data_IF_402228493451
#
_entry.id   IF_402228493451
#
_cell.length_a   1.000
_cell.length_b   1.000
_cell.length_c   1.000
_cell.angle_alpha   90.00
_cell.angle_beta   90.00
_cell.angle_gamma   90.00
#
_symmetry.space_group_name_H-M   'P 1'
#
loop_
_entity.id
_entity.type
_entity.pdbx_description
1 polymer ?
#
# COMPACT_ATOMS: atom_id res chain seq x y z
N UNK A 1 30.92 -11.62 3.20
CA UNK A 1 29.85 -11.04 2.66
C UNK A 1 28.97 -10.68 4.06
N UNK A 2 28.76 -9.79 4.52
CA UNK A 2 27.62 -9.60 5.58
C UNK A 2 26.55 -9.84 5.70
N UNK A 3 25.82 -11.01 5.13
CA UNK A 3 24.23 -11.35 4.93
C UNK A 3 23.50 -9.88 5.34
N UNK A 4 22.86 -9.44 4.59
CA UNK A 4 21.82 -8.40 5.14
C UNK A 4 20.64 -9.19 5.44
N UNK A 5 20.22 -8.94 7.00
CA UNK A 5 19.46 -9.47 7.87
C UNK A 5 18.09 -9.02 7.00
N UNK A 6 17.07 -8.90 6.27
CA UNK A 6 16.40 -8.53 5.78
C UNK A 6 14.82 -8.38 7.28
N UNK A 7 14.48 -6.79 7.35
CA UNK A 7 13.50 -6.54 8.43
C UNK A 7 11.79 -7.07 7.99
N UNK A 8 11.52 -6.89 7.13
CA UNK A 8 10.49 -6.81 6.21
C UNK A 8 10.10 -6.62 4.57
N UNK A 9 9.11 -6.73 4.44
CA UNK A 9 8.25 -6.65 2.60
C UNK A 9 7.45 -5.39 2.86
N UNK A 10 7.99 -4.63 1.56
CA UNK A 10 6.84 -3.89 1.47
C UNK A 10 6.07 -4.12 0.18
N UNK A 11 5.05 -4.75 0.18
CA UNK A 11 4.11 -4.71 -0.99
C UNK A 11 3.97 -3.62 -1.98
N UNK A 12 4.31 -3.16 -3.51
CA UNK A 12 4.05 -1.97 -3.96
C UNK A 12 2.59 -2.58 -4.99
N UNK A 13 1.19 -1.73 -5.27
CA UNK A 13 0.56 -1.90 -6.56
C UNK A 13 1.73 -0.58 -7.74
N UNK A 14 1.43 -1.11 -8.65
CA UNK A 14 1.97 -0.67 -9.90
C UNK A 14 1.76 0.97 -10.45
N UNK A 15 0.33 0.80 -11.21
CA UNK A 15 -0.27 1.83 -12.22
C UNK A 15 -0.54 2.50 -10.64
N UNK A 16 -0.69 4.10 -10.96
CA UNK A 16 -1.59 5.01 -9.45
C UNK A 16 -0.72 4.73 -8.17
N UNK A 17 0.64 4.06 -8.36
CA UNK A 17 1.22 4.01 -6.88
C UNK A 17 2.06 4.12 -7.20
N UNK A 18 3.29 3.46 -7.90
CA UNK A 18 4.52 3.82 -8.34
C UNK A 18 4.75 4.92 -9.11
N UNK A 19 3.32 4.84 -9.98
CA UNK A 19 3.53 5.64 -11.21
C UNK A 19 2.38 6.04 -12.46
N UNK A 20 2.57 6.57 -13.45
CA UNK A 20 1.54 6.49 -14.24
C UNK A 20 2.21 5.44 -15.42
N UNK A 21 2.30 4.63 -16.07
CA UNK A 21 2.18 3.63 -17.03
C UNK A 21 1.21 3.32 -18.23
N UNK A 22 0.67 4.19 -18.73
CA UNK A 22 -0.99 3.55 -19.19
C UNK A 22 -0.66 3.80 -20.53
N UNK A 23 0.40 4.82 -21.60
CA UNK A 23 0.59 4.48 -22.50
C UNK A 23 1.66 2.99 -22.95
N UNK A 24 2.20 2.42 -21.87
CA UNK A 24 3.44 1.29 -22.51
C UNK A 24 2.37 0.23 -22.73
N UNK A 25 0.85 0.42 -22.60
CA UNK A 25 0.17 -0.92 -22.47
C UNK A 25 0.39 -0.93 -24.63
N UNK A 26 0.05 0.46 -25.25
CA UNK A 26 0.18 0.67 -26.28
C UNK A 26 1.16 0.56 -26.47
N UNK A 27 2.02 1.27 -26.65
CA UNK A 27 3.36 0.70 -27.08
C UNK A 27 4.11 -0.63 -26.72
N UNK A 28 3.83 -1.76 -26.28
CA UNK A 28 3.83 -2.94 -26.29
C UNK A 28 3.25 -3.81 -27.37
N UNK A 29 1.69 -3.33 -27.89
CA UNK A 29 1.06 -3.56 -28.61
C UNK A 29 1.59 -2.98 -29.80
N UNK A 30 2.57 -2.13 -30.10
CA UNK A 30 2.37 -1.61 -31.21
C UNK A 30 1.81 -0.73 -31.76
N UNK A 31 0.89 0.12 -30.81
CA UNK A 31 -0.13 1.24 -31.52
C UNK A 31 -0.19 2.56 -31.12
N UNK A 32 -0.77 3.39 -31.74
CA UNK A 32 -0.65 4.49 -31.66
C UNK A 32 -0.88 5.36 -30.22
N UNK A 33 -0.65 5.72 -29.27
CA UNK A 33 -0.80 6.29 -27.94
C UNK A 33 -2.05 7.23 -28.40
N UNK A 34 -3.24 7.09 -27.74
CA UNK A 34 -4.56 8.11 -28.00
C UNK A 34 -4.16 9.19 -27.49
N UNK A 35 -4.76 10.55 -28.04
CA UNK A 35 -4.41 11.62 -27.84
C UNK A 35 -4.87 11.87 -26.30
N UNK A 36 -3.97 12.94 -25.46
CA UNK A 36 -4.63 13.28 -24.43
C UNK A 36 -4.25 12.14 -23.10
N UNK A 37 -3.42 11.00 -23.46
CA UNK A 37 -2.95 10.54 -22.66
C UNK A 37 -1.74 10.94 -21.61
N UNK A 38 -1.79 10.86 -20.27
CA UNK A 38 -0.49 11.31 -19.73
C UNK A 38 0.68 10.24 -19.91
N UNK A 39 1.82 11.15 -20.44
CA UNK A 39 2.99 10.44 -20.32
C UNK A 39 3.37 9.28 -19.60
N UNK A 40 4.50 8.67 -19.48
CA UNK A 40 4.78 7.43 -18.46
C UNK A 40 5.83 8.28 -17.54
N UNK A 41 5.26 8.37 -16.41
CA UNK A 41 6.10 9.67 -15.66
C UNK A 41 6.12 8.04 -13.98
N UNK A 42 7.08 8.90 -12.45
CA UNK A 42 6.91 8.43 -11.35
C UNK A 42 6.51 9.41 -10.58
N UNK A 43 5.55 8.63 -9.44
CA UNK A 43 5.01 9.26 -9.06
C UNK A 43 6.53 10.39 -7.90
N UNK A 44 6.28 11.71 -7.38
CA UNK A 44 7.38 12.06 -7.05
C UNK A 44 8.00 11.50 -6.05
N UNK A 45 9.54 11.60 -5.42
CA UNK A 45 9.55 11.33 -4.53
C UNK A 45 10.16 9.55 -4.32
N UNK A 46 9.30 8.61 -5.18
CA UNK A 46 9.04 7.61 -4.96
C UNK A 46 10.77 6.62 -5.12
N UNK A 47 11.58 7.18 -5.94
CA UNK A 47 12.71 6.21 -5.79
C UNK A 47 13.70 6.74 -4.87
N UNK A 48 13.58 7.74 -3.68
CA UNK A 48 14.30 8.26 -2.84
C UNK A 48 13.46 7.56 -1.52
N UNK A 49 11.97 7.31 -1.39
CA UNK A 49 11.85 6.39 -0.65
C UNK A 49 12.32 5.20 -0.58
N UNK A 50 11.66 4.18 -1.98
CA UNK A 50 12.24 2.69 -2.11
C UNK A 50 13.77 2.54 -1.51
N UNK A 51 14.67 3.61 -1.82
CA UNK A 51 16.09 3.48 -1.51
C UNK A 51 16.08 3.42 0.47
N UNK A 52 15.55 4.62 0.75
CA UNK A 52 15.13 4.75 2.31
C UNK A 52 14.86 3.49 2.68
N UNK A 53 13.99 2.64 2.33
CA UNK A 53 13.29 1.72 2.86
C UNK A 53 14.23 0.31 2.62
N UNK A 54 14.57 0.36 1.40
CA UNK A 54 15.83 -0.49 1.34
C UNK A 54 17.25 -0.31 1.87
N UNK A 55 17.41 0.83 2.26
CA UNK A 55 18.66 1.15 3.38
C UNK A 55 18.44 0.41 4.87
N UNK A 56 17.25 0.62 5.23
CA UNK A 56 16.30 -0.26 6.56
C UNK A 56 16.38 -1.22 6.36
N UNK A 57 16.28 -1.99 5.69
CA UNK A 57 16.40 -3.92 5.11
C UNK A 57 15.18 -4.23 4.70
N UNK A 58 14.31 -3.22 4.37
CA UNK A 58 12.99 -3.73 3.62
C UNK A 58 13.41 -4.26 2.19
N UNK A 59 12.41 -5.32 1.95
CA UNK A 59 12.43 -6.01 0.41
C UNK A 59 11.49 -5.16 -0.19
N UNK A 60 11.38 -5.15 -1.36
CA UNK A 60 10.19 -4.26 -2.29
C UNK A 60 9.39 -5.45 -3.03
N UNK A 61 8.57 -5.63 -2.78
CA UNK A 61 7.39 -6.81 -3.76
C UNK A 61 6.97 -5.77 -4.39
N UNK A 62 6.39 -6.24 -5.88
CA UNK A 62 5.62 -5.31 -7.07
C UNK A 62 4.23 -6.61 -7.01
N UNK A 63 3.43 -5.94 -6.87
CA UNK A 63 2.00 -6.61 -6.71
C UNK A 63 1.11 -6.03 -7.53
N UNK A 64 0.89 -6.88 -8.49
CA UNK A 64 -0.11 -5.55 -10.36
C UNK A 64 -0.91 -6.58 -10.77
N UNK A 65 -1.87 -5.90 -11.03
CA UNK A 65 -2.81 -6.60 -11.64
C UNK A 65 -2.78 -6.65 -13.33
N UNK A 66 -1.47 -5.82 -13.74
CA UNK A 66 -1.02 -5.83 -14.40
C UNK A 66 -0.28 -7.42 -15.14
N UNK A 67 0.03 -8.05 -16.21
CA UNK A 67 0.72 -8.98 -16.84
C UNK A 67 2.43 -8.51 -16.64
N UNK A 68 2.97 -10.02 -16.40
CA UNK A 68 4.24 -10.00 -15.96
C UNK A 68 5.03 -8.81 -17.12
N UNK A 69 4.89 -9.12 -18.53
CA UNK A 69 5.84 -8.23 -19.51
C UNK A 69 5.21 -6.70 -19.20
N UNK A 70 4.53 -6.31 -18.81
CA UNK A 70 4.01 -4.90 -18.62
C UNK A 70 4.59 -4.83 -17.31
N UNK A 71 4.55 -5.30 -16.87
CA UNK A 71 5.03 -4.92 -14.94
C UNK A 71 6.81 -4.88 -14.70
N UNK A 72 7.31 -5.61 -15.68
CA UNK A 72 9.21 -5.54 -16.06
C UNK A 72 9.27 -4.83 -17.11
N UNK A 73 8.50 -4.13 -18.14
CA UNK A 73 8.88 -3.07 -19.15
C UNK A 73 9.15 -1.50 -18.29
N UNK A 74 7.44 -1.49 -17.40
CA UNK A 74 7.39 -0.43 -16.30
C UNK A 74 8.35 -0.31 -15.49
N UNK A 75 8.63 -1.27 -14.37
CA UNK A 75 10.22 -1.13 -13.79
C UNK A 75 11.47 -0.74 -14.64
N UNK A 76 11.38 -1.39 -15.71
CA UNK A 76 12.86 -1.35 -16.55
C UNK A 76 12.87 0.48 -17.37
N UNK A 77 12.56 0.33 -17.81
CA UNK A 77 11.65 2.14 -18.78
C UNK A 77 11.48 2.91 -17.31
N UNK A 78 11.61 2.72 -16.59
CA UNK A 78 11.24 3.93 -15.03
C UNK A 78 12.24 3.56 -14.06
N UNK A 79 13.45 2.20 -14.64
CA UNK A 79 14.99 2.08 -13.99
C UNK A 79 14.65 1.92 -12.62
N UNK A 80 13.59 1.54 -12.14
CA UNK A 80 12.88 1.50 -10.76
C UNK A 80 13.54 -0.50 -10.50
N UNK A 81 13.87 -1.38 -11.62
CA UNK A 81 14.42 -2.43 -11.63
C UNK A 81 15.39 -2.78 -11.21
N UNK A 82 16.14 -1.70 -10.54
CA UNK A 82 17.08 -1.41 -9.77
C UNK A 82 17.21 -1.53 -8.31
N UNK A 83 16.10 -1.27 -7.81
CA UNK A 83 15.41 -1.33 -6.51
C UNK A 83 14.52 -2.48 -6.14
N UNK A 84 13.69 -2.70 -7.45
CA UNK A 84 12.83 -3.80 -7.31
C UNK A 84 13.45 -5.32 -8.29
N UNK A 85 13.97 -6.07 -7.63
CA UNK A 85 14.37 -7.21 -8.05
C UNK A 85 12.89 -8.01 -9.01
N UNK A 86 13.70 -9.21 -10.39
CA UNK A 86 12.56 -9.27 -11.53
C UNK A 86 11.94 -10.55 -10.59
N UNK A 87 12.37 -11.47 -9.51
CA UNK A 87 12.27 -12.52 -8.85
C UNK A 87 11.29 -12.00 -8.02
N UNK A 88 10.62 -10.29 -7.82
CA UNK A 88 10.13 -9.74 -6.70
C UNK A 88 8.52 -9.40 -7.11
N UNK A 89 8.42 -9.61 -8.72
CA UNK A 89 7.46 -9.38 -9.31
C UNK A 89 6.14 -10.43 -9.13
N UNK A 90 5.28 -10.05 -9.02
CA UNK A 90 3.76 -10.58 -8.44
C UNK A 90 2.69 -10.00 -9.79
N UNK A 91 2.80 -10.85 -10.76
CA UNK A 91 1.45 -10.09 -11.84
C UNK A 91 0.27 -10.73 -11.76
N UNK A 92 -0.62 -10.43 -12.39
CA UNK A 92 -2.32 -10.45 -11.83
C UNK A 92 -2.38 -12.13 -11.71
N UNK A 93 -1.73 -12.62 -13.06
CA UNK A 93 -2.03 -14.18 -12.51
C UNK A 93 -1.46 -15.27 -11.87
N UNK A 94 -0.90 -14.48 -10.50
CA UNK A 94 -0.19 -15.46 -9.50
C UNK A 94 -1.17 -14.67 -8.43
N UNK A 95 -1.16 -13.34 -8.27
CA UNK A 95 -1.74 -13.11 -7.38
C UNK A 95 -3.75 -12.76 -7.09
N UNK A 96 -4.49 -13.39 -8.30
CA UNK A 96 -5.25 -13.58 -8.38
C UNK A 96 -6.01 -15.24 -8.48
N UNK A 97 -5.21 -15.75 -8.38
CA UNK A 97 -5.25 -17.31 -9.20
C UNK A 97 -6.53 -17.89 -8.49
N UNK A 98 -6.46 -17.83 -7.39
CA UNK A 98 -7.75 -18.75 -6.53
C UNK A 98 -8.72 -18.05 -6.00
N UNK A 99 -9.20 -16.81 -6.72
CA UNK A 99 -10.80 -15.61 -6.05
C UNK A 99 -10.98 -14.95 -6.96
N UNK A 100 -12.64 -15.60 -7.20
CA UNK A 100 -13.87 -14.96 -8.06
C UNK A 100 -13.81 -13.63 -7.20
N UNK A 101 -13.22 -12.96 -7.04
CA UNK A 101 -13.94 -11.50 -6.42
C UNK A 101 -12.98 -10.30 -6.82
N UNK A 102 -11.90 -10.44 -7.15
CA UNK A 102 -11.17 -9.37 -7.29
C UNK A 102 -10.24 -8.44 -6.44
N UNK A 103 -9.70 -9.23 -5.76
CA UNK A 103 -8.97 -8.98 -4.48
C UNK A 103 -7.61 -9.29 -4.38
N UNK A 104 -6.63 -8.94 -4.45
CA UNK A 104 -5.36 -9.13 -4.25
C UNK A 104 -4.61 -10.28 -3.01
N UNK A 105 -4.29 -11.27 -3.22
CA UNK A 105 -3.48 -12.39 -2.03
C UNK A 105 -2.15 -12.37 -2.04
N UNK A 106 -1.84 -12.49 -0.77
CA UNK A 106 -0.27 -11.68 -0.32
C UNK A 106 0.19 -12.89 0.64
N UNK A 107 -0.80 -14.30 0.56
CA UNK A 107 0.22 -15.40 1.68
C UNK A 107 1.10 -16.16 0.72
N UNK A 108 1.18 -16.03 -0.88
CA UNK A 108 2.51 -16.77 -1.37
C UNK A 108 3.88 -15.92 -1.41
N UNK A 109 3.25 -14.30 -1.24
CA UNK A 109 4.52 -13.27 -1.13
C UNK A 109 4.93 -12.80 0.26
N UNK A 110 4.35 -13.56 0.96
CA UNK A 110 4.84 -13.47 2.66
C UNK A 110 5.41 -15.09 2.61
N UNK A 111 5.30 -16.29 2.04
CA UNK A 111 6.02 -17.61 1.88
C UNK A 111 7.38 -17.14 1.29
N UNK A 112 7.50 -16.36 -0.10
CA UNK A 112 8.54 -15.66 -0.62
C UNK A 112 9.75 -15.17 0.23
N UNK A 113 9.11 -14.02 0.68
CA UNK A 113 9.43 -13.00 1.36
C UNK A 113 10.47 -13.85 2.68
N UNK A 114 9.79 -14.54 2.88
CA UNK A 114 10.39 -14.94 4.77
C UNK A 114 10.71 -16.98 4.29
N UNK A 115 11.05 -17.10 3.07
CA UNK A 115 10.95 -18.27 2.80
C UNK A 115 12.07 -19.25 4.44
N UNK A 116 13.20 -18.31 4.26
CA UNK A 116 14.17 -19.03 5.47
C UNK A 116 13.83 -18.54 7.07
N UNK A 117 13.12 -18.02 7.04
CA UNK A 117 12.74 -17.82 8.91
C UNK A 117 12.30 -18.95 9.14
N UNK A 118 13.03 -19.51 9.92
CA UNK A 118 12.16 -20.88 10.51
C UNK A 118 11.68 -20.30 12.03
N UNK A 119 11.70 -19.33 12.52
CA UNK A 119 11.77 -19.15 13.92
C UNK A 119 9.94 -18.56 14.20
N UNK A 120 8.78 -19.04 13.65
CA UNK A 120 7.87 -19.02 13.55
C UNK A 120 7.06 -17.58 13.65
N UNK A 121 7.36 -16.85 13.42
CA UNK A 121 6.84 -15.24 13.67
C UNK A 121 6.24 -14.86 12.81
N UNK A 122 4.98 -14.34 12.91
CA UNK A 122 3.98 -14.39 12.28
C UNK A 122 4.34 -12.68 11.08
N UNK A 123 5.06 -13.36 10.21
CA UNK A 123 6.13 -12.37 9.32
C UNK A 123 4.82 -11.26 8.46
N UNK A 124 3.92 -11.18 8.77
CA UNK A 124 2.51 -10.17 8.22
C UNK A 124 2.77 -9.51 9.25
N UNK A 125 3.25 -8.92 10.75
CA UNK A 125 3.56 -8.16 11.26
C UNK A 125 4.83 -6.99 10.92
N UNK A 126 5.25 -7.41 9.86
CA UNK A 126 6.66 -7.30 9.40
C UNK A 126 6.06 -6.70 7.28
N UNK A 127 5.37 -7.11 7.29
CA UNK A 127 4.67 -6.75 6.03
C UNK A 127 3.79 -5.60 5.61
N UNK A 128 3.90 -4.77 4.69
CA UNK A 128 2.81 -3.82 4.65
C UNK A 128 2.52 -3.99 2.73
N UNK A 129 1.17 -3.28 2.53
CA UNK A 129 1.21 -2.96 1.25
C UNK A 129 0.41 -1.99 1.40
N UNK A 130 0.99 -1.29 0.11
CA UNK A 130 0.89 0.15 -0.20
C UNK A 130 -0.07 0.26 -1.96
N UNK A 131 -1.21 0.54 -2.21
CA UNK A 131 -2.37 0.45 -3.33
C UNK A 131 -2.83 1.99 -3.36
N UNK A 132 -3.44 2.12 -4.47
CA UNK A 132 -4.17 3.25 -5.33
C UNK A 132 -6.06 2.65 -4.94
N UNK A 133 -6.26 1.35 -4.88
CA UNK A 133 -7.60 1.14 -4.81
C UNK A 133 -7.75 0.02 -3.53
N UNK A 134 -8.73 0.26 -3.10
CA UNK A 134 -9.76 -1.15 -2.02
C UNK A 134 -9.18 -2.23 -2.86
N UNK A 135 -8.93 -2.87 -3.95
CA UNK A 135 -9.04 -3.95 -4.68
C UNK A 135 -7.62 -4.65 -4.39
N UNK A 136 -6.66 -3.53 -3.61
CA UNK A 136 -5.09 -3.82 -3.61
C UNK A 136 -4.95 -4.36 -2.09
N UNK A 137 -6.49 -4.50 -1.50
CA UNK A 137 -6.42 -4.85 0.39
C UNK A 137 -6.16 -6.52 0.22
N UNK A 138 -5.92 -6.74 0.86
CA UNK A 138 -5.36 -8.13 1.36
C UNK A 138 -6.75 -9.12 1.29
N UNK A 139 -6.83 -9.50 0.61
CA UNK A 139 -8.29 -10.96 1.05
C UNK A 139 -7.48 -11.83 1.86
N UNK A 140 -6.80 -12.57 2.22
CA UNK A 140 -5.76 -13.32 2.75
C UNK A 140 -5.56 -13.14 4.14
N UNK A 141 -4.54 -12.18 3.74
CA UNK A 141 -4.22 -12.29 5.58
C UNK A 141 -4.06 -11.02 6.48
N UNK A 142 -5.32 -11.21 7.45
CA UNK A 142 -5.76 -10.50 8.11
C UNK A 142 -4.85 -9.38 9.18
N UNK A 143 -3.88 -9.67 9.34
CA UNK A 143 -3.04 -9.07 10.22
C UNK A 143 -1.68 -7.49 9.21
N UNK A 144 -2.13 -7.98 7.81
CA UNK A 144 -1.47 -7.20 7.27
C UNK A 144 -1.68 -5.56 6.89
N UNK A 145 -1.17 -4.24 7.14
CA UNK A 145 -1.28 -3.43 7.12
C UNK A 145 -1.53 -3.26 6.03
N UNK A 146 -2.87 -2.57 5.31
CA UNK A 146 -2.94 -1.56 4.16
C UNK A 146 -2.85 -0.01 3.49
N UNK A 147 -2.06 0.81 2.97
CA UNK A 147 -2.20 1.86 2.94
C UNK A 147 -2.55 2.00 1.48
N UNK A 148 -4.04 2.90 1.61
CA UNK A 148 -4.68 3.45 0.25
C UNK A 148 -4.34 4.34 0.08
N UNK A 149 -3.37 5.09 -1.01
CA UNK A 149 -3.24 6.20 -1.08
C UNK A 149 -4.03 6.37 -2.67
N UNK A 150 -5.35 7.24 -2.76
CA UNK A 150 -6.50 7.32 -3.86
C UNK A 150 -5.96 8.57 -4.32
N UNK A 151 -5.02 9.54 -3.84
CA UNK A 151 -4.26 10.48 -4.16
C UNK A 151 -3.04 10.67 -4.70
N UNK A 152 -1.95 9.34 -4.64
CA UNK A 152 -0.98 8.94 -5.54
C UNK A 152 -0.23 10.07 -6.69
N UNK A 153 -1.44 10.13 -7.47
CA UNK A 153 -0.65 11.07 -8.83
C UNK A 153 -0.66 12.96 -8.23
N UNK A 154 -0.62 12.88 -7.13
CA UNK A 154 -0.67 14.55 -6.97
C UNK A 154 -0.16 14.81 -5.53
N UNK A 155 0.29 13.78 -4.58
CA UNK A 155 1.23 13.59 -3.39
C UNK A 155 2.30 12.99 -3.83
N UNK A 156 3.23 13.67 -3.23
CA UNK A 156 4.94 12.75 -2.97
C UNK A 156 4.68 11.97 -2.47
N UNK A 157 5.27 10.62 -2.20
CA UNK A 157 5.48 9.62 -1.77
C UNK A 157 5.92 9.90 -0.27
N UNK A 158 6.88 11.26 -0.10
CA UNK A 158 7.06 11.66 1.22
C UNK A 158 6.26 11.10 2.57
N UNK A 159 4.69 11.13 1.70
CA UNK A 159 3.56 11.12 2.35
C UNK A 159 3.42 10.08 3.38
N UNK A 160 3.53 8.77 2.25
CA UNK A 160 4.23 7.46 2.78
C UNK A 160 4.97 7.43 3.70
N UNK A 161 6.25 7.87 3.81
CA UNK A 161 7.03 7.49 4.35
C UNK A 161 7.26 7.82 5.83
N UNK A 162 6.73 9.50 5.71
CA UNK A 162 6.34 9.52 7.37
C UNK A 162 5.06 8.60 8.34
N UNK A 163 3.60 8.16 6.89
CA UNK A 163 3.00 7.03 7.80
C UNK A 163 3.82 5.76 8.40
N UNK A 164 4.99 5.17 7.22
CA UNK A 164 5.31 4.18 7.38
C UNK A 164 6.65 4.19 8.53
N UNK A 165 7.18 5.23 9.20
CA UNK A 165 8.01 5.63 9.50
C UNK A 165 6.87 5.84 11.30
N UNK A 166 5.79 6.43 11.12
CA UNK A 166 5.05 6.41 11.87
C UNK A 166 4.66 5.01 12.55
N UNK A 167 4.25 4.33 12.09
CA UNK A 167 4.04 2.57 12.21
C UNK A 167 4.69 1.58 12.99
N UNK A 168 6.11 2.41 12.43
CA UNK A 168 7.39 1.36 12.55
C UNK A 168 7.79 1.80 14.21
N UNK A 169 7.97 3.25 14.55
CA UNK A 169 8.40 3.64 15.37
C UNK A 169 7.26 3.43 17.07
N UNK A 170 5.73 3.97 16.49
CA UNK A 170 4.87 3.11 17.49
C UNK A 170 4.56 1.82 17.32
N UNK A 171 4.69 0.75 16.44
CA UNK A 171 5.25 -0.53 16.91
C UNK A 171 6.35 -1.15 17.41
N UNK A 172 7.03 -0.42 18.05
CA UNK A 172 8.62 -0.97 17.87
C UNK A 172 9.03 -2.16 16.85
N UNK A 173 8.95 -1.70 15.71
CA UNK A 173 9.68 -2.12 14.08
C UNK A 173 8.09 -3.64 13.25
N UNK A 174 6.88 -2.91 14.31
CA UNK A 174 6.03 -4.43 13.46
C UNK A 174 4.89 -3.04 13.33
N UNK A 175 4.71 -2.98 11.59
CA UNK A 175 3.06 -2.55 11.09
C UNK A 175 2.15 -2.71 12.16
N UNK A 176 1.46 -4.11 12.44
CA UNK A 176 0.50 -4.09 12.65
C UNK A 176 0.06 -3.33 14.18
N UNK A 177 1.31 -3.72 15.34
CA UNK A 177 1.21 -3.33 16.39
C UNK A 177 1.42 -1.96 16.50
N UNK A 178 1.82 -1.10 15.03
CA UNK A 178 1.94 0.34 14.64
C UNK A 178 0.17 1.28 14.68
N UNK A 179 -0.06 0.69 13.58
CA UNK A 179 -1.14 0.50 13.41
C UNK A 179 -2.43 0.32 14.64
N UNK A 180 -2.47 -0.33 15.73
CA UNK A 180 -3.25 -0.86 16.73
C UNK A 180 -3.06 0.13 17.80
N UNK A 181 -1.89 0.46 17.95
CA UNK A 181 -1.67 1.57 19.12
C UNK A 181 -1.60 3.07 18.56
N UNK A 182 -1.71 3.45 17.22
CA UNK A 182 -1.97 4.85 16.74
C UNK A 182 -3.65 5.05 16.59
N UNK A 183 -4.32 4.06 16.22
CA UNK A 183 -5.73 3.90 16.51
C UNK A 183 -6.18 3.78 17.68
N UNK A 184 -5.61 3.72 18.88
CA UNK A 184 -5.91 3.65 20.52
C UNK A 184 -5.67 5.25 20.64
N UNK A 185 -4.33 5.56 20.08
CA UNK A 185 -4.70 7.13 20.62
C UNK A 185 -5.31 7.74 19.90
N UNK A 186 -5.75 7.60 18.99
CA UNK A 186 -7.04 8.29 17.78
C UNK A 186 -8.25 8.39 18.57
N UNK A 187 -8.20 7.10 18.97
CA UNK A 187 -9.52 6.83 19.84
C UNK A 187 -9.77 8.07 21.23
N UNK A 188 -8.63 8.07 22.12
CA UNK A 188 -8.61 8.91 22.86
C UNK A 188 -8.50 10.41 22.21
N UNK A 189 -8.24 10.67 21.17
CA UNK A 189 -8.16 12.18 20.59
C UNK A 189 -9.79 12.04 19.72
N UNK A 190 -10.42 11.40 19.72
CA UNK A 190 -11.42 11.47 19.09
C UNK A 190 -12.67 12.04 20.25
N UNK A 191 -12.71 13.24 19.90
CA UNK A 191 -13.90 13.68 20.28
C UNK A 191 -15.14 14.55 19.72
N UNK A 192 -15.97 13.77 19.13
CA UNK A 192 -17.45 14.29 17.87
C UNK A 192 -16.56 14.17 16.74
N UNK A 193 -17.17 13.56 15.66
CA UNK A 193 -17.98 13.33 14.62
C UNK A 193 -19.12 12.09 14.59
N UNK A 194 -20.01 12.59 14.48
CA UNK A 194 -21.34 12.24 13.90
C UNK A 194 -21.03 11.33 12.30
N UNK A 195 -20.09 10.04 12.37
CA UNK A 195 -20.45 9.44 11.37
C UNK A 195 -21.16 8.36 11.25
N UNK A 196 -22.41 8.56 10.45
CA UNK A 196 -23.46 7.69 9.23
C UNK A 196 -22.74 7.29 8.04
N UNK A 197 -22.12 6.71 8.08
CA UNK A 197 -21.21 5.92 6.60
C UNK A 197 -22.68 5.66 6.10
N UNK A 198 -22.99 6.06 4.82
CA UNK A 198 -24.63 5.21 4.27
C UNK A 198 -24.48 4.16 3.70
N UNK A 199 -23.38 3.38 4.16
CA UNK A 199 -23.07 2.13 3.59
C UNK A 199 -23.54 1.22 4.94
N UNK A 200 -24.26 0.16 5.13
CA UNK A 200 -24.29 -0.59 5.98
C UNK A 200 -23.55 -1.23 6.91
N UNK A 201 -22.18 -0.81 6.87
CA UNK A 201 -20.81 -1.66 7.44
C UNK A 201 -21.03 -0.67 8.78
N UNK A 202 -20.79 -0.38 9.55
CA UNK A 202 -20.46 -0.63 11.44
C UNK A 202 -18.86 -0.28 10.78
N UNK A 203 -18.35 0.66 9.88
CA UNK A 203 -16.97 1.35 9.89
C UNK A 203 -16.53 2.34 10.88
N UNK A 204 -15.79 1.90 11.97
CA UNK A 204 -15.10 2.94 12.64
C UNK A 204 -14.04 3.54 12.34
N UNK A 205 -14.03 4.43 11.92
CA UNK A 205 -12.66 5.51 11.48
C UNK A 205 -12.47 6.44 12.21
N UNK A 206 -10.64 6.23 12.97
CA UNK A 206 -10.12 7.37 13.11
C UNK A 206 -9.37 7.77 12.92
N UNK A 207 -9.04 9.31 13.16
CA UNK A 207 -8.42 10.25 12.94
C UNK A 207 -7.05 10.44 13.56
N UNK A 208 -6.36 10.91 13.01
CA UNK A 208 -4.91 10.73 13.60
C UNK A 208 -4.10 12.07 12.61
N UNK A 209 -3.07 12.71 13.69
CA UNK A 209 -2.15 13.54 12.79
C UNK A 209 -0.60 13.37 13.32
N UNK A 210 0.47 13.25 12.53
CA UNK A 210 1.69 13.14 12.09
C UNK A 210 2.60 13.57 11.61
N UNK A 211 3.25 14.86 11.83
CA UNK A 211 4.20 15.56 11.12
C UNK A 211 4.02 16.27 10.11
N UNK A 212 2.62 17.12 10.18
CA UNK A 212 1.93 17.42 9.14
C UNK A 212 0.85 16.82 8.00
N UNK A 213 1.06 14.92 8.09
CA UNK A 213 0.69 14.26 7.61
C UNK A 213 -0.93 13.82 8.53
N UNK A 214 -2.23 13.88 7.71
CA UNK A 214 -3.21 13.38 8.67
C UNK A 214 -3.64 11.96 8.04
N UNK A 215 -3.86 10.89 8.98
CA UNK A 215 -4.39 9.80 8.96
C UNK A 215 -6.10 9.06 9.12
N UNK A 216 -6.03 8.94 8.39
CA UNK A 216 -8.03 8.40 8.30
C UNK A 216 -7.49 6.73 8.62
N UNK A 217 -7.94 6.22 9.73
CA UNK A 217 -7.81 5.14 9.97
C UNK A 217 -8.70 4.01 10.22
N UNK A 218 -8.91 2.98 9.22
CA UNK A 218 -10.19 2.03 9.52
C UNK A 218 -9.57 0.92 9.84
N UNK A 219 -10.66 0.46 10.70
CA UNK A 219 -10.91 -1.16 11.02
C UNK A 219 -12.25 -1.98 10.05
N UNK A 220 -12.42 -2.24 8.36
CA UNK A 220 -12.68 -2.46 7.38
C UNK A 220 -13.17 -3.81 8.24
N UNK A 221 -14.23 -3.97 8.80
CA UNK A 221 -15.04 -5.37 8.61
C UNK A 221 -15.77 -5.77 7.06
N UNK A 222 -15.14 -6.79 6.08
CA UNK A 222 -15.80 -6.94 4.72
C UNK A 222 -16.98 -8.07 5.62
N UNK A 223 -18.24 -7.66 5.71
CA UNK A 223 -19.40 -7.81 6.32
C UNK A 223 -19.80 -9.01 4.93
N UNK A 224 -19.49 -9.37 4.70
CA UNK A 224 -20.18 -9.82 2.48
C UNK A 224 -20.84 -11.39 2.87
N UNK A 225 -19.03 -12.25 4.01
CA UNK A 225 -20.01 -13.58 4.08
C UNK A 225 -19.02 -14.08 4.85
N UNK A 226 -19.41 -14.69 5.69
CA UNK A 226 -18.86 -15.67 7.29
C UNK A 226 -18.66 -15.03 8.42
N UNK A 227 -19.60 -16.00 9.40
CA UNK A 227 -19.98 -14.90 10.74
C UNK A 227 -19.22 -14.87 11.62
N UNK A 228 -17.50 -14.15 11.03
CA UNK A 228 -16.43 -13.60 12.02
C UNK A 228 -16.43 -12.17 11.38
N UNK A 229 -16.14 -10.79 11.62
CA UNK A 229 -16.07 -9.99 11.08
C UNK A 229 -14.26 -9.68 11.03
N UNK A 230 -14.37 -9.67 9.66
CA UNK A 230 -12.70 -9.54 9.37
C UNK A 230 -12.17 -8.22 9.90
N UNK A 231 -11.43 -7.84 10.22
CA UNK A 231 -10.38 -6.43 9.99
C UNK A 231 -9.80 -6.45 9.74
N UNK A 232 -9.93 -5.71 8.66
CA UNK A 232 -8.53 -5.11 8.15
C UNK A 232 -8.05 -3.98 8.36
N UNK A 233 -7.01 -3.34 8.98
CA UNK A 233 -6.10 -2.42 9.16
C UNK A 233 -5.65 -1.14 7.89
N UNK A 234 -6.63 -0.73 7.53
CA UNK A 234 -6.79 0.52 6.12
C UNK A 234 -6.21 2.24 6.89
N UNK A 235 -5.09 2.28 5.95
CA UNK A 235 -4.93 4.16 6.21
C UNK A 235 -5.26 4.59 5.20
N UNK A 236 -5.60 5.90 5.24
CA UNK A 236 -5.54 6.43 4.40
C UNK A 236 -4.60 8.34 4.58
N UNK A 237 -3.82 8.38 3.78
CA UNK A 237 -2.89 9.42 4.09
C UNK A 237 -2.72 10.85 2.91
N UNK A 238 -3.05 11.99 3.84
CA UNK A 238 -2.94 13.01 2.96
C UNK A 238 -2.12 14.26 3.63
N UNK A 239 -1.58 15.18 3.19
CA UNK A 239 -1.11 16.09 3.65
C UNK A 239 -1.47 17.21 4.77
N UNK A 240 -1.90 17.40 5.96
CA UNK A 240 -2.81 18.80 6.36
C UNK A 240 -3.32 19.43 5.59
N UNK A 241 -2.43 19.95 5.38
CA UNK A 241 -2.53 21.55 4.42
C UNK A 241 -3.19 21.52 3.45
N UNK A 242 -3.39 20.44 2.43
CA UNK A 242 -3.84 19.78 1.31
C UNK A 242 -5.32 19.62 1.85
N UNK A 243 -5.34 18.94 2.79
CA UNK A 243 -6.92 18.79 3.19
C UNK A 243 -7.39 19.73 3.74
N UNK A 244 -7.14 20.82 4.16
CA UNK A 244 -7.75 22.16 4.29
C UNK A 244 -8.26 22.78 3.07
N UNK A 245 -7.32 22.83 2.04
CA UNK A 245 -8.23 23.28 0.72
C UNK A 245 -9.26 22.66 0.64
N UNK A 246 -9.08 21.16 0.30
CA UNK A 246 -10.07 20.06 -0.22
C UNK A 246 -11.46 20.31 0.68
N UNK A 247 -11.24 20.67 1.92
CA UNK A 247 -12.70 20.58 2.45
C UNK A 247 -13.45 21.94 2.49
N UNK A 248 -12.55 23.46 2.24
CA UNK A 248 -13.39 24.09 1.65
C UNK A 248 -13.12 24.54 0.40
N UNK A 249 -13.68 23.21 -0.69
CA UNK A 249 -13.71 23.41 -2.24
C UNK A 249 -15.04 22.59 -2.06
N UNK A 250 -15.47 22.21 -0.82
CA UNK A 250 -16.46 21.57 -0.81
C UNK A 250 -17.58 21.81 0.33
N UNK A 251 -17.74 22.77 0.33
CA UNK A 251 -18.44 24.30 1.13
C UNK A 251 -18.94 24.97 0.02
#
# INVERSE_FOLDING_TARGET
MIERQERGAICWDLDDTLGVFEQLEYQLQGKEVPNGQEGIFLRADIRELLKYLSSKGYRHFLTTSAGERYAEEALRISGLNKLIAEDDIWPNDIIYFRHRFGYKTYAEVEESAFFYDKTKKKHSDLMLVVGDRVNDQPEDLKRLVFIEDINCRTHSAEVLRVIIDGLLKQGKGSFIRGFDRIYGLADNETSRMPNRSPYPRKIDVKKYRNKGVEFLMEYSSIEFYINEPKSFPRIYGIKAESYRKEMERVK
#
